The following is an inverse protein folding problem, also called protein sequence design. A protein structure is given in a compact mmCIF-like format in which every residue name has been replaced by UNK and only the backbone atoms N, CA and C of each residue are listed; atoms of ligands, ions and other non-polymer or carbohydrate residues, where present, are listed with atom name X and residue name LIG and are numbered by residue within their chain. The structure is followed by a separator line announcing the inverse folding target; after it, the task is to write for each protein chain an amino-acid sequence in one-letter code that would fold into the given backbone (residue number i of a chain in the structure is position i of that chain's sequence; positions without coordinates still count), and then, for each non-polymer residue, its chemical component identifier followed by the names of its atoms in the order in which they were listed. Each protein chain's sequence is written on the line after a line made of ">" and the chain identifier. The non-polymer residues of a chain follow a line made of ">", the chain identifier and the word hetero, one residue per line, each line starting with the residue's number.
data_IF_919975270950
#
_entry.id   IF_919975270950
#
_cell.length_a   1.000
_cell.length_b   1.000
_cell.length_c   1.000
_cell.angle_alpha   90.00
_cell.angle_beta   90.00
_cell.angle_gamma   90.00
#
_symmetry.space_group_name_H-M   'P 1'
#
loop_
_entity.id
_entity.type
_entity.pdbx_description
1 polymer ?
#
# COMPACT_ATOMS: atom_id res chain seq x y z
N UNK A 1 55.92 -1.55 5.12
CA UNK A 1 56.70 -2.88 4.09
C UNK A 1 56.05 -4.44 5.12
N UNK A 2 54.90 -4.04 5.18
CA UNK A 2 54.51 -5.62 5.93
C UNK A 2 54.27 -6.71 4.96
N UNK A 3 55.16 -7.98 4.96
CA UNK A 3 55.55 -8.83 4.01
C UNK A 3 53.36 -9.26 4.38
N UNK A 4 52.67 -9.79 3.53
CA UNK A 4 51.54 -11.09 3.77
C UNK A 4 52.03 -12.46 3.04
N UNK A 5 52.21 -13.17 4.26
CA UNK A 5 52.69 -14.44 4.08
C UNK A 5 51.61 -15.35 3.49
N UNK A 6 51.68 -15.75 2.24
CA UNK A 6 50.95 -16.46 1.67
C UNK A 6 50.76 -18.18 1.76
N UNK A 7 49.55 -18.62 2.78
CA UNK A 7 49.93 -20.19 2.97
C UNK A 7 49.40 -20.55 2.00
N UNK A 8 50.08 -21.37 1.50
CA UNK A 8 49.23 -22.84 0.67
C UNK A 8 48.92 -23.67 1.45
N UNK A 9 47.42 -23.71 0.87
CA UNK A 9 46.34 -24.66 0.86
C UNK A 9 46.78 -25.76 0.70
N UNK A 10 47.06 -27.16 0.50
CA UNK A 10 47.10 -28.10 0.15
C UNK A 10 45.89 -28.74 -0.31
N UNK A 11 45.75 -29.52 -1.15
CA UNK A 11 44.68 -30.33 -1.57
C UNK A 11 44.58 -31.59 -0.59
N UNK A 12 43.09 -31.33 -0.02
CA UNK A 12 42.24 -33.06 0.39
C UNK A 12 41.21 -33.42 -0.72
N UNK A 13 41.73 -34.67 -1.56
CA UNK A 13 41.19 -35.43 -2.19
C UNK A 13 39.83 -36.09 -1.43
N UNK A 14 38.67 -35.70 -1.49
CA UNK A 14 37.71 -37.00 -0.98
C UNK A 14 36.27 -36.63 -1.19
N UNK A 15 35.79 -37.52 -1.40
CA UNK A 15 34.15 -37.78 -1.53
C UNK A 15 33.72 -37.06 -2.78
N UNK A 16 33.61 -38.20 -4.21
CA UNK A 16 32.69 -37.87 -4.85
C UNK A 16 31.53 -38.23 -4.17
N UNK A 17 30.49 -36.85 -4.34
CA UNK A 17 28.53 -36.80 -4.23
C UNK A 17 28.49 -36.95 -6.04
N UNK A 18 28.11 -37.90 -6.37
CA UNK A 18 27.27 -37.86 -7.74
C UNK A 18 25.74 -36.71 -8.21
N UNK A 19 25.95 -35.82 -8.02
CA UNK A 19 24.44 -34.93 -7.98
C UNK A 19 24.50 -34.91 -9.46
N UNK A 20 23.74 -35.82 -10.46
CA UNK A 20 23.59 -35.25 -11.79
C UNK A 20 22.79 -33.98 -11.69
N UNK A 21 23.79 -33.27 -12.20
CA UNK A 21 23.67 -31.64 -12.41
C UNK A 21 24.34 -31.18 -12.94
N UNK A 22 24.27 -30.26 -14.33
CA UNK A 22 25.85 -29.56 -15.27
C UNK A 22 26.22 -28.65 -14.93
N UNK A 23 26.62 -28.53 -13.24
CA UNK A 23 27.31 -27.58 -12.73
C UNK A 23 28.44 -27.41 -13.00
N UNK A 24 29.06 -26.14 -13.42
CA UNK A 24 30.39 -25.68 -13.48
C UNK A 24 31.46 -26.19 -12.71
N UNK A 25 32.41 -26.79 -12.92
CA UNK A 25 33.84 -27.27 -11.81
C UNK A 25 34.83 -26.27 -12.07
N UNK A 26 34.67 -25.06 -10.87
CA UNK A 26 35.60 -24.15 -10.54
C UNK A 26 37.28 -24.68 -11.30
N UNK A 27 38.18 -23.71 -11.96
CA UNK A 27 39.24 -24.24 -12.11
C UNK A 27 40.29 -22.53 -12.10
N UNK A 28 40.71 -22.66 -10.50
CA UNK A 28 41.30 -21.30 -9.74
C UNK A 28 42.28 -21.37 -10.68
N UNK A 29 42.98 -21.43 -11.75
CA UNK A 29 44.36 -21.18 -12.36
C UNK A 29 45.01 -19.48 -12.14
N UNK A 30 43.99 -18.92 -11.99
CA UNK A 30 44.31 -17.55 -12.36
C UNK A 30 43.57 -16.39 -11.21
N UNK A 31 44.54 -14.93 -10.35
CA UNK A 31 44.09 -14.36 -9.53
C UNK A 31 42.73 -13.93 -10.03
N UNK A 32 41.98 -14.14 -11.35
CA UNK A 32 41.24 -13.44 -11.77
C UNK A 32 39.81 -14.37 -11.39
N UNK A 33 40.36 -15.93 -11.89
CA UNK A 33 39.09 -16.94 -11.65
C UNK A 33 39.06 -17.11 -9.80
N UNK A 34 40.39 -17.00 -8.85
CA UNK A 34 40.14 -17.52 -7.77
C UNK A 34 39.00 -15.98 -7.09
N UNK A 35 39.11 -14.42 -7.65
CA UNK A 35 38.28 -13.69 -7.42
C UNK A 35 37.22 -13.79 -7.88
N UNK A 36 36.79 -14.28 -8.99
CA UNK A 36 35.31 -14.72 -9.40
C UNK A 36 34.82 -15.72 -8.38
N UNK A 37 35.39 -17.12 -8.48
CA UNK A 37 35.05 -17.83 -7.44
C UNK A 37 34.54 -17.65 -5.64
N UNK A 38 35.26 -16.81 -5.54
CA UNK A 38 35.30 -16.09 -4.12
C UNK A 38 34.12 -14.78 -3.99
N UNK A 39 34.03 -13.89 -5.40
CA UNK A 39 32.75 -13.32 -5.11
C UNK A 39 31.24 -14.29 -5.56
N UNK A 40 31.37 -15.02 -6.35
CA UNK A 40 30.22 -15.88 -6.41
C UNK A 40 30.01 -16.50 -4.75
N UNK A 41 30.68 -17.04 -4.31
CA UNK A 41 30.71 -18.05 -3.20
C UNK A 41 30.07 -17.36 -1.93
N UNK A 42 31.20 -15.92 -1.82
CA UNK A 42 30.01 -15.19 -0.71
C UNK A 42 29.03 -14.59 -1.38
N UNK A 43 28.61 -14.24 -2.34
CA UNK A 43 27.13 -13.47 -2.86
C UNK A 43 26.04 -14.73 -2.56
N UNK A 44 26.85 -15.63 -3.16
CA UNK A 44 25.67 -17.30 -2.85
C UNK A 44 24.97 -17.56 -0.98
N UNK A 45 26.35 -17.56 -0.41
CA UNK A 45 25.67 -17.50 0.91
C UNK A 45 24.99 -16.77 1.29
N UNK A 46 24.90 -15.15 0.83
CA UNK A 46 23.89 -14.15 1.53
C UNK A 46 22.60 -14.76 0.70
N UNK A 47 22.75 -15.05 -0.29
CA UNK A 47 21.71 -15.12 -1.38
C UNK A 47 20.18 -16.50 -1.11
N UNK A 48 20.95 -17.39 0.10
CA UNK A 48 20.29 -18.51 0.86
C UNK A 48 18.84 -17.53 1.92
N UNK A 49 19.33 -16.47 2.38
CA UNK A 49 18.71 -15.61 3.14
C UNK A 49 17.58 -14.91 2.36
N UNK A 50 17.82 -13.97 1.21
CA UNK A 50 17.64 -13.83 0.42
C UNK A 50 16.40 -14.59 -0.30
N UNK A 51 16.63 -15.63 -0.46
CA UNK A 51 15.29 -16.92 -1.27
C UNK A 51 14.77 -17.42 -0.31
N UNK A 52 14.84 -17.49 0.78
CA UNK A 52 13.71 -17.52 1.86
C UNK A 52 12.99 -16.66 2.36
N UNK A 53 13.44 -15.45 2.59
CA UNK A 53 12.24 -14.04 2.76
C UNK A 53 11.43 -13.96 1.35
N UNK A 54 11.90 -14.83 -0.07
CA UNK A 54 11.06 -14.72 -1.09
C UNK A 54 9.99 -16.33 -0.96
N UNK A 55 10.21 -16.66 -0.07
CA UNK A 55 9.45 -18.53 -0.28
C UNK A 55 9.33 -19.35 -0.58
N UNK A 56 11.33 -19.06 -1.12
CA UNK A 56 11.72 -19.65 -2.19
C UNK A 56 12.78 -20.54 -1.43
N UNK A 57 12.25 -22.21 -1.32
CA UNK A 57 13.46 -23.69 -0.40
C UNK A 57 13.98 -24.24 -1.34
N UNK A 58 14.43 -24.73 -0.61
CA UNK A 58 15.72 -25.74 -1.44
C UNK A 58 15.13 -26.67 -2.73
N UNK A 59 13.81 -26.93 -3.07
CA UNK A 59 13.26 -28.10 -4.05
C UNK A 59 13.81 -26.89 -5.22
N UNK A 60 13.33 -25.40 -5.17
CA UNK A 60 13.89 -24.88 -6.19
C UNK A 60 15.05 -24.00 -6.72
N UNK A 61 16.49 -24.77 -5.58
CA UNK A 61 17.57 -23.80 -5.82
C UNK A 61 17.78 -24.34 -7.08
N UNK A 62 17.90 -25.52 -7.68
CA UNK A 62 17.80 -25.59 -9.16
C UNK A 62 17.74 -24.20 -9.99
N UNK A 63 16.44 -23.90 -9.97
CA UNK A 63 16.01 -23.44 -10.86
C UNK A 63 16.35 -21.96 -10.83
N UNK A 64 16.72 -21.71 -9.59
CA UNK A 64 17.14 -20.05 -9.35
C UNK A 64 18.83 -20.06 -9.79
N UNK A 65 19.24 -21.71 -9.72
CA UNK A 65 20.64 -21.42 -10.48
C UNK A 65 21.43 -21.40 -12.30
N UNK A 66 19.85 -22.20 -12.56
CA UNK A 66 19.45 -21.80 -14.10
C UNK A 66 19.23 -20.77 -14.77
N UNK A 67 18.80 -20.12 -13.87
CA UNK A 67 18.17 -18.38 -13.98
C UNK A 67 19.39 -17.62 -13.94
N UNK A 68 20.23 -17.73 -12.82
CA UNK A 68 21.43 -17.22 -12.37
C UNK A 68 23.08 -17.65 -13.77
N UNK A 69 22.79 -18.33 -14.10
CA UNK A 69 23.63 -19.00 -15.62
C UNK A 69 23.42 -18.06 -16.79
N UNK A 70 22.19 -18.29 -16.82
CA UNK A 70 21.03 -17.83 -17.74
C UNK A 70 21.81 -16.24 -17.92
N UNK A 71 21.38 -15.30 -16.88
CA UNK A 71 21.43 -14.30 -16.59
C UNK A 71 23.03 -13.74 -16.70
N UNK A 72 23.44 -14.01 -16.03
CA UNK A 72 25.20 -13.84 -16.32
C UNK A 72 26.61 -14.64 -17.43
N UNK A 73 25.13 -15.57 -18.51
CA UNK A 73 25.94 -15.21 -19.81
C UNK A 73 25.19 -14.37 -20.43
N UNK A 74 24.32 -13.14 -20.27
CA UNK A 74 23.51 -12.17 -21.20
C UNK A 74 24.31 -10.84 -21.17
N UNK A 75 25.60 -10.82 -20.65
CA UNK A 75 26.73 -9.81 -20.92
C UNK A 75 27.22 -10.05 -22.59
N UNK A 76 27.40 -8.76 -22.90
CA UNK A 76 27.75 -8.41 -24.92
C UNK A 76 26.40 -9.58 -25.99
N UNK A 77 25.55 -10.32 -25.33
CA UNK A 77 24.45 -10.83 -26.06
C UNK A 77 22.89 -9.47 -25.96
N UNK A 78 22.97 -9.31 -26.92
CA UNK A 78 21.69 -8.28 -27.15
C UNK A 78 20.05 -9.26 -26.63
N UNK A 79 20.45 -10.10 -27.56
CA UNK A 79 19.26 -10.51 -27.48
C UNK A 79 18.70 -11.49 -25.87
N UNK A 80 19.85 -11.95 -25.34
CA UNK A 80 20.44 -12.36 -23.89
C UNK A 80 19.37 -11.28 -23.23
N UNK A 81 20.24 -10.38 -23.05
CA UNK A 81 19.79 -8.89 -22.24
C UNK A 81 18.42 -8.40 -22.46
N UNK A 82 17.77 -8.59 -23.77
CA UNK A 82 16.75 -8.45 -23.71
C UNK A 82 15.39 -8.75 -23.01
N UNK A 83 15.78 -10.54 -23.06
CA UNK A 83 15.39 -11.37 -22.40
C UNK A 83 15.10 -11.44 -21.36
N UNK A 84 16.17 -11.11 -20.94
CA UNK A 84 16.57 -10.95 -19.18
C UNK A 84 15.84 -9.33 -18.70
N UNK A 85 15.82 -9.03 -19.28
CA UNK A 85 15.32 -7.56 -19.24
C UNK A 85 13.37 -7.72 -19.01
N UNK A 86 12.90 -8.50 -19.96
CA UNK A 86 11.81 -9.11 -20.02
C UNK A 86 11.44 -9.57 -18.81
N UNK A 87 12.06 -10.51 -18.37
CA UNK A 87 11.88 -11.42 -16.92
C UNK A 87 11.75 -10.58 -15.74
N UNK A 88 12.65 -9.91 -15.58
CA UNK A 88 12.19 -8.73 -15.06
C UNK A 88 11.37 -7.72 -14.53
N UNK A 89 11.21 -7.17 -16.14
CA UNK A 89 9.97 -6.19 -16.09
C UNK A 89 8.89 -6.86 -15.35
N UNK A 90 8.39 -8.05 -16.78
CA UNK A 90 7.49 -8.70 -16.03
C UNK A 90 6.99 -9.58 -14.67
N UNK A 91 8.19 -9.42 -13.66
CA UNK A 91 8.04 -10.39 -12.72
C UNK A 91 7.25 -9.25 -11.82
N UNK A 92 8.27 -7.48 -11.52
CA UNK A 92 8.23 -6.48 -10.56
C UNK A 92 7.30 -5.72 -11.26
N UNK A 93 6.19 -5.70 -12.51
CA UNK A 93 4.87 -5.15 -12.96
C UNK A 93 4.07 -6.06 -11.84
N UNK A 94 3.93 -7.15 -12.11
CA UNK A 94 2.90 -8.49 -11.46
C UNK A 94 2.92 -8.16 -10.46
N UNK A 95 3.88 -8.17 -9.66
CA UNK A 95 4.13 -8.36 -8.39
C UNK A 95 3.67 -7.03 -7.34
N UNK A 96 4.05 -5.54 -8.35
CA UNK A 96 3.77 -4.48 -7.96
C UNK A 96 2.24 -4.22 -7.91
N UNK A 97 1.82 -4.24 -8.90
CA UNK A 97 0.04 -4.57 -9.15
C UNK A 97 -0.58 -5.20 -7.90
N UNK A 98 -0.09 -6.60 -8.07
CA UNK A 98 -0.76 -7.32 -6.89
C UNK A 98 -0.43 -7.29 -5.86
N UNK A 99 0.02 -6.27 -5.37
CA UNK A 99 0.30 -5.95 -3.62
C UNK A 99 -0.66 -4.14 -3.80
N UNK A 100 0.06 -3.36 -4.74
CA UNK A 100 -0.88 -2.12 -4.61
C UNK A 100 -2.00 -2.03 -4.99
N UNK A 101 -2.78 -2.92 -5.60
CA UNK A 101 -4.21 -2.55 -6.14
C UNK A 101 -4.79 -3.60 -5.76
N UNK A 102 -5.04 -4.99 -5.18
CA UNK A 102 -5.35 -6.13 -5.17
C UNK A 102 -5.07 -6.13 -3.49
N UNK A 103 -4.21 -5.52 -2.43
CA UNK A 103 -3.58 -5.45 -1.37
C UNK A 103 -3.69 -7.00 -0.66
N UNK A 104 -2.98 -7.66 -1.59
CA UNK A 104 -2.98 -9.14 -0.75
C UNK A 104 -3.71 -10.24 -1.15
N UNK A 105 -5.05 -9.56 -2.08
CA UNK A 105 -5.93 -10.54 -1.83
C UNK A 105 -5.81 -12.14 -3.02
N UNK A 106 -6.25 -13.11 -2.40
CA UNK A 106 -6.03 -14.49 -3.28
C UNK A 106 -6.65 -15.00 -4.22
N UNK A 107 -7.88 -13.92 -4.17
CA UNK A 107 -9.12 -14.08 -5.16
C UNK A 107 -8.66 -13.84 -6.74
N UNK A 108 -8.32 -12.24 -6.48
CA UNK A 108 -8.14 -11.00 -7.34
C UNK A 108 -6.74 -10.62 -7.47
N UNK A 109 -6.13 -10.46 -9.24
CA UNK A 109 -4.93 -10.91 -9.89
C UNK A 109 -5.17 -10.12 -10.90
N UNK A 110 -4.11 -9.36 -11.52
CA UNK A 110 -3.84 -8.56 -12.81
C UNK A 110 -4.08 -9.72 -13.79
N UNK A 111 -4.81 -9.45 -14.75
CA UNK A 111 -4.96 -10.42 -15.72
C UNK A 111 -3.80 -10.12 -16.90
N UNK A 112 -3.07 -11.08 -16.35
CA UNK A 112 -2.11 -11.45 -17.22
C UNK A 112 -1.99 -11.31 -18.73
N UNK A 113 -2.81 -11.60 -19.56
CA UNK A 113 -3.27 -11.74 -20.92
C UNK A 113 -3.38 -10.07 -21.48
N UNK A 114 -4.14 -9.19 -20.28
CA UNK A 114 -4.42 -8.01 -21.10
C UNK A 114 -3.23 -7.12 -20.71
N UNK A 115 -2.03 -7.67 -19.47
CA UNK A 115 -0.94 -6.56 -19.29
C UNK A 115 -0.22 -7.02 -20.27
N UNK A 116 0.37 -7.95 -20.74
CA UNK A 116 0.83 -8.33 -22.05
C UNK A 116 0.74 -7.31 -23.30
N UNK A 117 -0.45 -8.29 -23.62
CA UNK A 117 -1.12 -7.30 -24.81
C UNK A 117 -1.03 -5.57 -24.99
N UNK A 118 -1.40 -5.17 -23.48
CA UNK A 118 -0.66 -3.76 -23.28
C UNK A 118 0.56 -3.02 -23.23
N UNK A 119 1.46 -3.93 -23.02
CA UNK A 119 2.82 -3.81 -22.96
C UNK A 119 3.10 -4.04 -24.50
N UNK A 120 2.95 -4.70 -24.97
CA UNK A 120 2.84 -5.10 -26.52
C UNK A 120 2.88 -4.03 -27.41
N UNK A 121 1.47 -3.35 -26.84
CA UNK A 121 0.81 -2.07 -27.89
C UNK A 121 1.45 -0.95 -27.67
N UNK A 122 1.65 -0.64 -26.36
CA UNK A 122 2.61 0.14 -26.10
C UNK A 122 3.89 0.60 -26.46
N UNK A 123 4.81 -0.87 -26.41
CA UNK A 123 5.95 -1.00 -27.37
C UNK A 123 5.75 -0.78 -28.63
N UNK A 124 5.09 -1.26 -29.50
CA UNK A 124 4.67 -1.08 -30.97
C UNK A 124 4.07 0.40 -31.18
N UNK A 125 3.80 1.21 -30.40
CA UNK A 125 3.18 2.01 -30.64
C UNK A 125 1.61 2.18 -31.55
N UNK A 126 0.92 0.93 -31.15
CA UNK A 126 -0.46 0.52 -31.57
C UNK A 126 -1.16 1.18 -30.77
N UNK A 127 -1.94 2.03 -31.06
CA UNK A 127 -3.17 3.04 -30.18
C UNK A 127 -4.60 2.43 -30.66
N UNK A 128 -4.51 1.37 -31.44
CA UNK A 128 -6.04 0.69 -31.81
C UNK A 128 -7.23 1.04 -30.55
N UNK A 129 -6.58 0.03 -29.38
CA UNK A 129 -7.12 0.09 -28.09
C UNK A 129 -7.71 1.58 -27.49
N UNK A 130 -6.48 1.72 -26.88
CA UNK A 130 -6.45 3.07 -25.93
C UNK A 130 -4.96 3.56 -26.23
N UNK A 131 -4.59 5.40 -26.27
CA UNK A 131 -3.45 5.83 -26.63
C UNK A 131 -2.40 4.94 -25.64
N UNK A 132 -1.23 5.87 -25.67
CA UNK A 132 -0.58 5.73 -23.92
C UNK A 132 -1.37 6.91 -22.96
N UNK A 133 -1.61 8.11 -22.90
CA UNK A 133 -1.57 8.99 -23.16
C UNK A 133 -3.01 8.52 -21.76
N UNK A 134 -3.89 8.55 -22.63
CA UNK A 134 -5.08 8.00 -22.17
C UNK A 134 -4.60 6.73 -21.03
N UNK A 135 -4.03 5.94 -21.38
CA UNK A 135 -3.79 4.66 -20.39
C UNK A 135 -3.31 5.44 -18.81
N UNK A 136 -1.97 6.17 -19.10
CA UNK A 136 -1.67 6.84 -18.42
C UNK A 136 -2.35 7.69 -17.36
N UNK A 137 -3.23 8.58 -17.86
CA UNK A 137 -4.51 9.36 -17.36
C UNK A 137 -5.32 8.92 -16.69
N UNK A 138 -5.76 7.38 -17.49
CA UNK A 138 -6.68 6.26 -16.43
C UNK A 138 -6.24 5.35 -15.31
N UNK A 139 -5.29 5.21 -15.14
CA UNK A 139 -4.32 4.01 -14.27
C UNK A 139 -5.22 4.34 -13.07
N UNK A 140 -4.93 5.52 -12.44
CA UNK A 140 -5.20 6.00 -10.82
C UNK A 140 -6.90 5.70 -10.50
N UNK A 141 -7.19 6.90 -11.58
CA UNK A 141 -9.41 5.82 -11.27
C UNK A 141 -9.54 4.52 -11.50
N UNK A 142 -8.76 4.25 -12.79
CA UNK A 142 -8.98 2.59 -12.71
C UNK A 142 -9.17 1.66 -11.29
N UNK A 143 -7.63 1.88 -10.92
CA UNK A 143 -6.96 1.29 -9.62
C UNK A 143 -8.08 1.46 -8.14
N UNK A 144 -8.39 3.03 -8.04
CA UNK A 144 -8.99 3.07 -7.31
C UNK A 144 -10.59 2.75 -7.24
N UNK A 145 -11.05 2.35 -8.19
CA UNK A 145 -12.56 1.25 -8.80
C UNK A 145 -12.17 0.04 -8.59
N UNK A 146 -10.92 -0.86 -8.76
CA UNK A 146 -10.83 -1.79 -8.46
C UNK A 146 -10.48 -2.17 -7.13
N UNK A 147 -9.76 -1.47 -6.39
CA UNK A 147 -9.77 -1.57 -4.99
C UNK A 147 -10.95 -1.15 -3.90
N UNK A 148 -11.48 -0.35 -4.36
CA UNK A 148 -12.82 0.43 -3.52
C UNK A 148 -14.04 -1.07 -3.83
N UNK A 149 -13.78 -1.89 -4.84
CA UNK A 149 -14.89 -2.64 -5.55
C UNK A 149 -14.39 -4.21 -4.69
N UNK A 150 -13.35 -4.40 -4.44
CA UNK A 150 -12.58 -5.94 -3.80
C UNK A 150 -12.51 -5.24 -2.67
N UNK A 151 -12.65 -4.60 -2.04
CA UNK A 151 -12.34 -4.22 -0.50
C UNK A 151 -13.97 -3.98 -0.32
N UNK A 152 -14.64 -3.47 -0.72
CA UNK A 152 -16.28 -3.68 -0.42
C UNK A 152 -16.64 -4.90 -0.92
N UNK A 153 -16.47 -5.96 -1.42
CA UNK A 153 -16.95 -7.50 -1.54
C UNK A 153 -16.44 -7.88 0.11
N UNK A 154 -15.15 -7.82 0.02
CA UNK A 154 -14.17 -8.16 1.83
C UNK A 154 -15.35 -7.53 2.72
N UNK A 155 -15.53 -6.25 2.93
CA UNK A 155 -15.86 -5.62 3.93
C UNK A 155 -17.14 -5.55 4.12
N UNK A 156 -18.20 -6.14 3.08
CA UNK A 156 -19.87 -5.97 2.75
C UNK A 156 -20.65 -5.84 3.90
N UNK A 157 -20.75 -7.11 5.09
CA UNK A 157 -21.15 -6.51 6.01
C UNK A 157 -20.76 -5.61 7.32
N UNK A 158 -19.65 -5.09 6.82
CA UNK A 158 -19.20 -3.31 7.37
C UNK A 158 -19.96 -2.34 6.71
N UNK A 159 -20.23 -2.54 5.76
CA UNK A 159 -20.41 -1.71 4.20
C UNK A 159 -22.21 -1.04 5.20
N UNK A 160 -22.58 -2.53 5.18
CA UNK A 160 -24.07 -2.65 5.09
C UNK A 160 -24.11 -2.20 6.49
N UNK A 161 -24.32 -2.55 7.64
CA UNK A 161 -24.01 -2.15 8.94
C UNK A 161 -23.81 -1.22 9.32
N UNK A 162 -22.83 -0.10 8.74
CA UNK A 162 -22.44 1.51 8.64
C UNK A 162 -24.00 1.98 8.29
N UNK A 163 -23.82 1.52 6.65
CA UNK A 163 -25.47 2.34 6.09
C UNK A 163 -26.65 1.92 6.76
N UNK A 164 -26.96 1.08 6.91
CA UNK A 164 -28.35 0.92 8.41
C UNK A 164 -28.17 1.86 9.07
N UNK A 165 -26.96 1.91 9.91
CA UNK A 165 -27.17 2.93 11.21
C UNK A 165 -27.34 4.28 10.61
N UNK A 166 -26.44 4.62 9.71
CA UNK A 166 -26.84 6.50 9.21
C UNK A 166 -28.26 6.69 8.63
N UNK A 167 -28.95 5.45 8.31
CA UNK A 167 -30.57 5.63 7.74
C UNK A 167 -31.33 5.60 8.76
N UNK A 168 -30.82 4.77 9.93
CA UNK A 168 -31.70 4.87 10.95
C UNK A 168 -31.50 5.85 12.21
N UNK A 169 -30.59 7.05 11.83
CA UNK A 169 -30.40 8.11 12.53
C UNK A 169 -30.57 8.64 12.13
N UNK A 170 -30.65 9.29 10.74
CA UNK A 170 -31.60 10.21 9.79
C UNK A 170 -32.83 9.99 10.56
N UNK A 171 -33.44 9.17 10.93
CA UNK A 171 -34.93 9.23 11.72
C UNK A 171 -34.81 9.55 12.92
N UNK A 172 -33.95 9.61 13.80
CA UNK A 172 -33.83 10.25 14.77
C UNK A 172 -34.66 11.62 15.26
N UNK A 173 -34.95 11.83 16.46
CA UNK A 173 -35.23 13.09 16.79
C UNK A 173 -34.31 14.21 17.00
N UNK A 174 -33.78 15.35 16.14
CA UNK A 174 -32.92 16.14 16.32
C UNK A 174 -31.74 16.32 15.61
N UNK A 175 -31.78 15.29 14.68
CA UNK A 175 -30.62 14.81 13.66
C UNK A 175 -30.72 15.57 12.58
N UNK A 176 -30.04 16.28 12.42
CA UNK A 176 -29.74 17.13 10.34
C UNK A 176 -28.87 15.98 9.48
N UNK A 177 -29.07 16.65 8.01
CA UNK A 177 -28.26 15.93 7.58
C UNK A 177 -27.93 17.12 6.62
N UNK A 178 -26.60 17.10 6.08
CA UNK A 178 -26.26 18.16 5.68
C UNK A 178 -26.04 17.22 3.93
N UNK A 179 -25.95 18.39 2.86
CA UNK A 179 -25.72 17.82 1.54
C UNK A 179 -24.65 16.83 1.36
N UNK A 180 -23.90 16.74 1.68
CA UNK A 180 -22.55 15.47 1.65
C UNK A 180 -23.33 13.95 2.52
N UNK A 181 -24.20 14.33 3.29
CA UNK A 181 -24.72 13.17 3.62
C UNK A 181 -24.23 13.05 5.41
N UNK A 182 -23.17 13.58 5.86
CA UNK A 182 -22.80 13.84 7.13
C UNK A 182 -23.83 14.32 8.01
N UNK A 183 -24.48 13.62 9.26
CA UNK A 183 -25.25 13.82 9.97
C UNK A 183 -24.55 14.54 11.15
N UNK A 184 -25.65 15.59 11.81
CA UNK A 184 -25.42 15.68 13.46
C UNK A 184 -26.71 16.36 14.03
N UNK A 185 -26.18 16.49 15.28
CA UNK A 185 -27.12 16.52 16.40
C UNK A 185 -26.82 17.34 17.51
N UNK A 186 -27.01 18.71 17.38
CA UNK A 186 -26.86 19.58 18.64
C UNK A 186 -27.36 19.28 19.54
N UNK A 187 -26.15 19.15 20.60
CA UNK A 187 -26.18 19.12 22.11
C UNK A 187 -26.25 20.58 23.04
N UNK A 188 -25.26 21.45 22.00
CA UNK A 188 -25.16 22.54 23.10
C UNK A 188 -24.80 23.41 21.98
N UNK A 189 -25.82 24.79 22.05
CA UNK A 189 -26.05 25.74 20.86
C UNK A 189 -24.80 27.01 20.99
N UNK A 190 -23.93 27.00 20.33
CA UNK A 190 -22.87 28.33 20.75
C UNK A 190 -23.91 29.42 20.20
N UNK A 191 -23.05 30.73 19.67
CA UNK A 191 -23.14 31.99 19.88
C UNK A 191 -22.32 32.73 19.07
N UNK A 192 -21.15 32.27 19.16
CA UNK A 192 -20.22 32.72 18.23
C UNK A 192 -19.96 32.90 16.66
N UNK A 193 -19.25 33.00 15.96
CA UNK A 193 -18.83 32.96 14.71
C UNK A 193 -18.50 31.71 13.66
N UNK A 194 -18.91 31.45 12.79
CA UNK A 194 -18.96 30.06 11.97
C UNK A 194 -17.48 30.12 11.46
N UNK A 195 -16.40 29.46 11.53
CA UNK A 195 -15.21 29.06 10.41
C UNK A 195 -15.74 29.16 8.78
N UNK A 196 -14.14 29.44 8.25
CA UNK A 196 -14.23 29.12 7.24
C UNK A 196 -13.22 27.87 6.60
N UNK A 197 -13.44 27.20 5.30
CA UNK A 197 -12.39 26.27 5.46
C UNK A 197 -10.89 26.83 5.89
N UNK A 198 -10.45 27.61 5.67
CA UNK A 198 -9.22 28.28 5.87
C UNK A 198 -9.27 28.56 7.17
N UNK A 199 -10.08 28.67 8.02
CA UNK A 199 -10.18 29.17 9.44
C UNK A 199 -8.82 28.22 9.92
N UNK A 200 -7.59 28.52 11.64
CA UNK A 200 -7.66 27.83 12.31
C UNK A 200 -8.53 27.90 13.46
N UNK A 201 -9.07 26.54 14.11
CA UNK A 201 -9.89 26.61 14.81
C UNK A 201 -9.54 25.61 16.36
N UNK A 202 -9.07 25.87 17.46
CA UNK A 202 -9.67 25.14 18.41
C UNK A 202 -10.56 24.26 19.07
N UNK A 203 -10.12 22.64 19.02
CA UNK A 203 -11.44 21.82 19.60
C UNK A 203 -11.22 20.50 20.27
N UNK A 204 -12.27 20.70 21.53
CA UNK A 204 -12.22 19.28 21.82
C UNK A 204 -13.26 18.62 20.98
N UNK A 205 -12.60 16.96 20.92
CA UNK A 205 -13.32 15.90 20.69
C UNK A 205 -13.08 14.53 20.96
N UNK A 206 -14.22 13.53 20.75
CA UNK A 206 -13.82 12.30 20.79
C UNK A 206 -14.57 11.75 19.75
N UNK A 207 -13.58 10.59 19.07
CA UNK A 207 -14.27 10.11 17.80
C UNK A 207 -14.16 8.35 18.32
N UNK A 208 -15.30 7.74 17.67
CA UNK A 208 -15.78 6.68 17.70
C UNK A 208 -15.81 5.79 16.91
N UNK A 209 -16.11 4.59 16.40
CA UNK A 209 -16.22 3.78 15.37
C UNK A 209 -18.15 3.86 16.28
N UNK A 210 -19.15 2.88 14.75
CA UNK A 210 -20.67 3.05 15.55
C UNK A 210 -21.09 1.76 16.92
N UNK A 211 -19.24 0.88 16.78
CA UNK A 211 -19.44 -0.25 17.81
C UNK A 211 -19.09 0.48 19.17
N UNK A 212 -18.96 1.91 19.16
CA UNK A 212 -17.93 2.94 19.85
C UNK A 212 -16.72 2.53 20.68
N UNK A 213 -16.26 1.71 20.11
CA UNK A 213 -14.98 2.04 19.70
C UNK A 213 -13.96 2.98 19.73
N UNK A 214 -13.74 3.92 20.81
CA UNK A 214 -12.95 4.87 20.65
C UNK A 214 -11.56 4.75 19.77
N UNK A 215 -11.45 5.55 18.61
CA UNK A 215 -9.78 5.43 18.14
C UNK A 215 -8.99 7.11 18.59
N UNK A 216 -9.80 7.91 18.68
CA UNK A 216 -9.24 9.18 18.82
C UNK A 216 -9.58 10.28 19.83
N UNK A 217 -8.91 10.86 20.83
CA UNK A 217 -9.69 11.81 21.94
C UNK A 217 -9.09 12.40 22.20
N UNK A 218 -9.12 14.16 22.17
CA UNK A 218 -8.39 15.57 22.16
C UNK A 218 -8.39 15.04 23.70
N UNK A 219 -9.73 14.77 24.85
CA UNK A 219 -9.94 15.20 25.61
C UNK A 219 -8.99 13.91 26.59
N UNK A 220 -8.89 12.89 25.83
CA UNK A 220 -7.86 11.64 27.05
C UNK A 220 -6.51 11.88 26.88
N UNK A 221 -5.94 13.26 25.69
CA UNK A 221 -4.74 13.34 25.96
C UNK A 221 -4.61 14.82 26.79
N UNK A 222 -5.39 15.23 27.16
CA UNK A 222 -5.99 16.46 28.12
C UNK A 222 -5.56 17.96 27.45
N UNK A 223 -5.71 17.75 26.30
CA UNK A 223 -5.21 18.80 25.46
C UNK A 223 -6.00 19.22 24.35
N UNK A 224 -6.56 20.34 24.12
CA UNK A 224 -7.55 20.45 22.62
C UNK A 224 -6.89 20.52 21.59
N UNK A 225 -7.36 20.06 20.17
CA UNK A 225 -6.82 20.05 18.80
C UNK A 225 -7.05 21.61 18.60
N UNK A 226 -5.60 22.03 17.82
CA UNK A 226 -5.22 23.14 16.86
C UNK A 226 -5.54 22.81 15.51
N UNK A 227 -6.05 22.79 14.57
CA UNK A 227 -5.72 22.76 13.60
C UNK A 227 -6.81 23.50 12.15
N UNK A 228 -6.18 23.53 10.89
CA UNK A 228 -6.83 24.20 9.79
C UNK A 228 -7.89 23.32 9.13
N UNK A 229 -9.32 24.03 9.48
CA UNK A 229 -10.57 23.28 9.26
C UNK A 229 -10.24 22.31 8.15
N UNK A 230 -9.71 22.86 6.62
CA UNK A 230 -9.94 22.51 5.30
C UNK A 230 -8.72 20.92 5.21
N UNK A 231 -7.88 20.97 6.50
CA UNK A 231 -6.79 19.96 6.82
C UNK A 231 -7.44 18.55 7.32
N UNK A 232 -8.48 18.10 7.62
CA UNK A 232 -9.32 17.44 8.40
C UNK A 232 -10.08 16.50 7.38
N UNK A 233 -10.62 15.13 7.54
CA UNK A 233 -10.89 14.56 6.56
C UNK A 233 -12.96 15.22 6.30
N UNK A 234 -13.13 15.47 5.06
CA UNK A 234 -14.12 16.09 4.45
C UNK A 234 -15.37 16.61 5.56
N UNK A 235 -15.81 15.52 6.17
CA UNK A 235 -17.26 14.97 7.20
C UNK A 235 -17.21 15.72 8.13
N UNK A 236 -15.43 16.19 8.82
CA UNK A 236 -14.95 16.58 9.98
C UNK A 236 -14.75 18.08 9.70
N UNK A 237 -14.43 18.77 8.13
CA UNK A 237 -14.19 20.27 8.18
C UNK A 237 -15.57 20.11 7.41
N UNK A 238 -16.82 19.95 6.93
CA UNK A 238 -17.98 20.51 7.14
C UNK A 238 -18.83 20.58 8.40
N UNK A 239 -18.31 19.56 8.74
CA UNK A 239 -19.45 20.24 10.45
C UNK A 239 -19.17 21.65 11.10
N UNK A 240 -17.52 21.98 10.85
CA UNK A 240 -17.01 22.73 11.56
C UNK A 240 -17.57 23.80 10.80
N UNK A 241 -17.86 23.85 9.97
CA UNK A 241 -18.03 24.98 8.97
C UNK A 241 -19.59 25.86 9.06
N UNK A 242 -20.10 24.76 9.75
CA UNK A 242 -21.81 25.04 10.06
C UNK A 242 -21.61 24.85 11.61
N UNK A 243 -20.68 24.75 12.47
CA UNK A 243 -20.72 24.77 13.88
C UNK A 243 -20.31 26.18 14.53
N UNK A 244 -21.37 26.98 15.24
CA UNK A 244 -21.26 28.09 15.90
C UNK A 244 -19.57 28.08 16.88
N UNK A 245 -19.08 28.91 17.04
CA UNK A 245 -18.00 28.56 18.60
C UNK A 245 -18.94 28.78 19.61
N UNK A 246 -18.73 27.85 20.57
CA UNK A 246 -19.11 27.56 21.87
C UNK A 246 -20.28 26.42 21.84
N UNK A 247 -20.35 26.33 20.45
CA UNK A 247 -21.30 24.67 20.38
C UNK A 247 -20.69 23.81 20.41
N UNK A 248 -21.57 22.73 21.03
CA UNK A 248 -21.43 21.19 20.97
C UNK A 248 -22.17 20.46 20.04
N UNK A 249 -21.72 19.18 19.05
CA UNK A 249 -21.93 18.46 18.74
C UNK A 249 -22.23 17.04 18.45
N UNK A 250 -22.78 16.35 18.18
CA UNK A 250 -22.64 14.98 17.87
C UNK A 250 -22.49 15.00 16.01
N UNK A 251 -21.53 14.44 15.47
CA UNK A 251 -21.39 14.33 14.10
C UNK A 251 -20.88 13.29 13.49
N UNK A 252 -22.30 12.41 12.74
CA UNK A 252 -21.84 11.40 12.14
C UNK A 252 -21.51 11.26 10.91
N UNK A 253 -20.00 10.88 10.50
CA UNK A 253 -19.58 10.95 9.09
C UNK A 253 -19.68 9.74 8.43
N UNK A 254 -20.85 9.63 7.34
CA UNK A 254 -19.98 8.73 6.12
C UNK A 254 -18.79 8.39 5.91
N UNK A 255 -18.45 7.32 5.81
CA UNK A 255 -17.20 6.58 5.26
C UNK A 255 -16.70 7.46 3.85
N UNK A 256 -17.52 7.77 2.99
CA UNK A 256 -16.86 8.98 1.46
C UNK A 256 -16.37 9.77 2.12
N UNK A 257 -16.83 10.35 2.89
CA UNK A 257 -16.82 11.76 3.88
C UNK A 257 -15.85 11.58 4.86
N UNK A 258 -15.05 10.45 4.90
CA UNK A 258 -14.06 10.22 6.25
C UNK A 258 -13.01 9.20 5.29
N UNK A 259 -12.71 7.64 5.66
CA UNK A 259 -11.41 7.06 5.26
C UNK A 259 -11.99 6.04 3.64
N UNK A 260 -13.22 6.22 3.44
CA UNK A 260 -13.60 6.06 2.34
C UNK A 260 -13.39 3.84 2.30
N UNK A 261 -12.68 3.26 1.07
CA UNK A 261 -12.52 1.77 1.35
C UNK A 261 -10.95 1.58 2.14
N UNK A 262 -10.29 2.48 2.75
CA UNK A 262 -9.04 2.26 3.04
C UNK A 262 -9.15 1.89 4.98
N UNK A 263 -8.31 1.24 5.34
CA UNK A 263 -8.01 0.89 6.48
C UNK A 263 -7.38 1.82 7.34
N UNK A 264 -7.74 2.63 8.50
CA UNK A 264 -6.81 3.26 8.88
C UNK A 264 -6.46 3.02 10.74
N UNK A 265 -5.54 2.35 11.02
CA UNK A 265 -5.20 1.93 12.33
C UNK A 265 -6.49 0.94 13.17
N UNK A 266 -7.36 1.29 13.57
CA UNK A 266 -8.68 0.34 14.25
C UNK A 266 -9.70 0.84 13.66
N UNK A 267 -9.65 1.54 12.15
CA UNK A 267 -10.84 1.86 11.68
C UNK A 267 -10.52 1.07 10.68
N UNK A 268 -12.05 0.07 10.20
CA UNK A 268 -11.88 -0.79 9.25
C UNK A 268 -12.38 0.30 8.14
N UNK A 269 -12.38 -0.45 6.89
CA UNK A 269 -13.05 0.13 5.55
C UNK A 269 -14.22 0.19 5.63
N UNK A 270 -14.81 1.20 5.09
CA UNK A 270 -16.20 1.52 5.10
C UNK A 270 -17.29 2.05 6.37
N UNK A 271 -16.10 2.71 7.56
CA UNK A 271 -16.95 2.87 9.00
C UNK A 271 -17.24 4.03 8.75
N UNK A 272 -18.72 4.33 9.32
CA UNK A 272 -19.06 5.41 9.84
C UNK A 272 -18.11 6.25 11.13
N UNK A 273 -17.96 7.23 11.12
CA UNK A 273 -17.12 8.05 12.41
C UNK A 273 -18.39 8.43 13.46
N UNK A 274 -18.28 8.75 14.21
CA UNK A 274 -19.13 9.84 15.09
C UNK A 274 -18.11 10.05 15.87
N UNK A 275 -18.31 11.68 16.05
CA UNK A 275 -17.34 12.93 16.63
C UNK A 275 -18.33 13.47 17.68
N UNK A 276 -18.23 13.29 18.85
CA UNK A 276 -18.86 14.74 19.67
C UNK A 276 -17.21 15.63 19.64
N UNK A 277 -18.01 16.44 18.98
CA UNK A 277 -17.28 17.69 18.75
C UNK A 277 -17.34 19.30 19.43
N UNK A 278 -16.85 19.55 20.47
CA UNK A 278 -16.60 20.99 20.93
C UNK A 278 -15.88 21.98 20.52
N UNK A 279 -16.34 22.83 19.31
CA UNK A 279 -15.39 24.60 18.85
C UNK A 279 -15.75 25.29 20.30
N UNK A 280 -14.49 25.49 20.53
CA UNK A 280 -13.91 26.28 21.45
C UNK A 280 -14.03 27.89 20.62
N UNK A 281 -13.31 28.05 20.23
CA UNK A 281 -12.62 29.24 19.51
C UNK A 281 -11.77 28.52 18.27
N UNK A 282 -11.84 30.32 17.54
CA UNK A 282 -11.76 30.70 15.86
C UNK A 282 -9.93 31.39 16.07
N UNK A 283 -8.87 30.39 15.98
CA UNK A 283 -7.71 31.22 16.19
C UNK A 283 -7.22 32.80 15.26
N UNK A 284 -6.90 33.48 15.47
CA UNK A 284 -5.98 34.42 14.39
C UNK A 284 -4.77 34.12 13.59
#
# INVERSE_FOLDING_TARGET
>A
MKKLAIYAVMAMAGATFFSCGNNPTASLKTDVDTLSYAIGKANGAQMTAYLAQQGIDSAYIADFVRGFKEGSASAGDKKKAAYVAGLQAGAGMASSINNQIFAGDSIHHVSQKNLVAGLIDGVKKNDKIMTSEVAMNSIESLADRVHTRIVGERYKEVKEKNAKFLADNAKKPGVKTLPSGVQYKVLSEGNGALPTDSSKVKVDYEGKTIDGKVFDSSIKRGQPMECVVRQNIPGFAEALTHMPVGSTWEVYIPAEQAYGSREMGDIKPFSTLIFKIELLEILK
#
